data_IF_030356884483
#
_entry.id   IF_030356884483
#
_cell.length_a   1.000
_cell.length_b   1.000
_cell.length_c   1.000
_cell.angle_alpha   90.00
_cell.angle_beta   90.00
_cell.angle_gamma   90.00
#
_symmetry.space_group_name_H-M   'P 1'
#
loop_
_entity.id
_entity.type
_entity.pdbx_description
1 polymer ?
#
# COMPACT_ATOMS: atom_id res chain seq x y z
N UNK A 1 12.47 -46.90 14.26
CA UNK A 1 12.67 -46.51 12.33
C UNK A 1 13.43 -45.28 12.49
N UNK A 2 14.26 -44.70 12.46
CA UNK A 2 15.06 -43.65 12.09
C UNK A 2 14.74 -42.63 10.84
N UNK A 3 14.73 -41.47 11.84
CA UNK A 3 14.87 -40.47 10.53
C UNK A 3 15.68 -40.05 9.73
N UNK A 4 15.95 -39.81 8.43
CA UNK A 4 16.96 -40.01 7.26
C UNK A 4 16.47 -37.88 7.02
N UNK A 5 17.20 -37.23 7.33
CA UNK A 5 17.24 -35.68 6.96
C UNK A 5 18.01 -35.14 5.60
N UNK A 6 17.94 -34.52 5.54
CA UNK A 6 18.02 -33.39 4.11
C UNK A 6 19.10 -33.27 3.63
N UNK A 7 20.22 -33.70 3.74
CA UNK A 7 21.65 -33.18 3.52
C UNK A 7 22.33 -34.49 2.81
N UNK A 8 21.85 -34.65 1.56
CA UNK A 8 22.77 -35.73 0.51
C UNK A 8 22.13 -35.52 -0.76
N UNK A 9 22.36 -33.63 -0.78
CA UNK A 9 21.89 -33.97 -2.81
C UNK A 9 22.92 -32.40 -3.30
N UNK A 10 24.14 -32.65 -2.76
CA UNK A 10 25.17 -31.66 -3.42
C UNK A 10 26.52 -32.76 -3.07
N UNK A 11 26.58 -33.67 -4.17
CA UNK A 11 27.98 -34.30 -4.77
C UNK A 11 28.13 -34.60 -6.45
N UNK A 12 28.96 -34.75 -6.95
CA UNK A 12 28.75 -35.07 -8.02
C UNK A 12 28.38 -34.22 -9.02
N UNK A 13 28.83 -33.64 -10.18
CA UNK A 13 30.11 -33.57 -10.98
C UNK A 13 30.60 -32.54 -11.79
N UNK A 14 31.36 -32.10 -11.96
CA UNK A 14 32.71 -32.53 -12.44
C UNK A 14 33.18 -31.47 -13.81
N UNK A 15 34.18 -30.91 -13.81
CA UNK A 15 35.25 -29.83 -14.54
C UNK A 15 35.53 -30.28 -15.83
N UNK A 16 34.89 -29.70 -16.86
CA UNK A 16 35.30 -29.64 -18.27
C UNK A 16 36.24 -28.34 -18.68
N UNK A 17 37.54 -28.08 -18.96
CA UNK A 17 38.52 -27.01 -19.10
C UNK A 17 38.37 -27.61 -20.58
N UNK A 18 38.05 -26.85 -21.74
CA UNK A 18 39.41 -26.44 -22.89
C UNK A 18 38.72 -25.49 -23.71
N UNK A 19 39.52 -24.18 -23.68
CA UNK A 19 39.85 -23.22 -24.98
C UNK A 19 39.17 -23.13 -26.21
N UNK A 20 38.44 -22.51 -27.17
CA UNK A 20 38.52 -21.86 -28.20
C UNK A 20 38.26 -20.59 -28.55
N UNK A 21 39.22 -20.05 -29.13
CA UNK A 21 39.38 -18.91 -30.06
C UNK A 21 38.28 -17.59 -30.63
N UNK A 22 38.18 -16.41 -30.64
CA UNK A 22 37.89 -15.90 -31.13
C UNK A 22 36.41 -14.69 -31.30
N UNK A 23 36.54 -13.41 -31.50
CA UNK A 23 35.89 -12.63 -31.89
C UNK A 23 35.18 -11.82 -30.67
N UNK A 24 35.69 -10.25 -30.75
CA UNK A 24 35.04 -9.81 -29.90
C UNK A 24 33.52 -8.89 -30.67
N UNK A 25 32.70 -9.16 -29.60
CA UNK A 25 31.31 -8.16 -30.12
C UNK A 25 30.94 -7.65 -29.11
N UNK A 26 30.89 -6.28 -29.15
CA UNK A 26 30.72 -5.22 -28.09
C UNK A 26 29.13 -5.37 -28.47
N UNK A 27 28.34 -6.18 -27.42
CA UNK A 27 26.60 -6.30 -27.08
C UNK A 27 26.51 -5.50 -26.36
N UNK A 28 25.46 -4.59 -26.31
CA UNK A 28 24.86 -3.84 -25.46
C UNK A 28 24.21 -4.55 -24.68
N UNK A 29 24.61 -4.46 -23.34
CA UNK A 29 23.75 -4.63 -22.15
C UNK A 29 22.33 -3.85 -22.23
N UNK A 30 21.59 -4.03 -22.84
CA UNK A 30 20.14 -3.51 -22.74
C UNK A 30 19.37 -4.49 -21.66
N UNK A 31 19.20 -3.82 -20.62
CA UNK A 31 18.73 -4.08 -19.50
C UNK A 31 17.41 -4.53 -19.60
N UNK A 32 16.86 -5.60 -20.19
CA UNK A 32 15.19 -5.29 -20.28
C UNK A 32 13.98 -5.10 -19.30
N UNK A 33 14.14 -3.93 -19.12
CA UNK A 33 12.52 -3.61 -18.47
C UNK A 33 11.44 -3.95 -19.23
N UNK A 34 11.02 -4.75 -19.43
CA UNK A 34 10.07 -5.88 -20.23
C UNK A 34 9.18 -5.76 -19.25
N UNK A 35 7.98 -4.69 -18.81
CA UNK A 35 6.98 -4.75 -18.49
C UNK A 35 5.89 -5.71 -19.83
N UNK A 36 5.44 -6.54 -18.60
CA UNK A 36 4.93 -7.33 -19.58
C UNK A 36 3.44 -6.56 -20.94
N UNK A 37 3.53 -6.42 -21.92
CA UNK A 37 2.61 -5.91 -22.29
C UNK A 37 1.44 -6.67 -22.57
N UNK A 38 0.56 -6.49 -22.00
CA UNK A 38 -0.82 -7.22 -22.19
C UNK A 38 -1.54 -7.02 -23.62
N UNK A 39 -1.62 -8.11 -24.43
CA UNK A 39 -2.08 -8.25 -26.06
C UNK A 39 -3.69 -7.72 -25.64
N UNK A 40 -3.57 -6.82 -26.53
CA UNK A 40 -4.94 -5.97 -26.47
C UNK A 40 -6.05 -6.75 -27.03
N UNK A 41 -5.94 -7.57 -27.93
CA UNK A 41 -6.93 -8.79 -28.52
C UNK A 41 -7.42 -9.93 -27.62
N UNK A 42 -6.60 -10.45 -26.33
CA UNK A 42 -7.20 -10.88 -25.40
C UNK A 42 -8.05 -10.78 -24.41
N UNK A 43 -9.95 -11.56 -24.04
CA UNK A 43 -10.61 -10.48 -23.51
C UNK A 43 -9.85 -10.87 -22.12
N UNK A 44 -10.38 -9.74 -21.58
CA UNK A 44 -10.27 -10.19 -20.37
C UNK A 44 -10.61 -10.58 -19.45
N UNK A 45 -10.66 -11.35 -17.86
CA UNK A 45 -11.45 -11.90 -16.98
C UNK A 45 -12.60 -10.17 -16.80
N UNK A 46 -14.24 -10.55 -17.21
CA UNK A 46 -15.05 -9.36 -17.09
C UNK A 46 -15.51 -9.05 -15.16
N UNK A 47 -15.65 -8.02 -15.24
CA UNK A 47 -16.33 -7.95 -13.77
C UNK A 47 -17.47 -8.57 -13.47
N UNK A 48 -17.52 -9.27 -12.04
CA UNK A 48 -19.23 -9.69 -12.17
C UNK A 48 -19.88 -8.61 -11.88
N UNK A 49 -21.42 -8.99 -12.66
CA UNK A 49 -22.62 -8.45 -12.37
C UNK A 49 -22.79 -7.20 -10.83
N UNK A 50 -22.88 -7.86 -10.35
CA UNK A 50 -22.91 -7.35 -8.59
C UNK A 50 -21.60 -6.56 -8.37
N UNK A 51 -20.50 -6.11 -8.81
CA UNK A 51 -19.51 -5.94 -8.33
C UNK A 51 -19.69 -4.39 -7.75
N UNK A 52 -18.78 -4.18 -6.18
CA UNK A 52 -18.67 -3.18 -5.96
C UNK A 52 -17.42 -2.57 -5.83
N UNK A 53 -17.40 -1.35 -5.76
CA UNK A 53 -15.97 -0.66 -5.79
C UNK A 53 -15.92 -0.56 -3.90
N UNK A 54 -14.53 -0.87 -3.75
CA UNK A 54 -13.89 -0.55 -2.14
C UNK A 54 -13.10 0.19 -2.40
N UNK A 55 -13.51 1.55 -1.68
CA UNK A 55 -12.06 2.16 -1.81
C UNK A 55 -11.33 2.05 -0.72
N UNK A 56 -10.02 1.89 -1.78
CA UNK A 56 -8.48 2.10 -0.23
C UNK A 56 -7.65 3.20 0.00
N UNK A 57 -8.32 4.20 -0.05
CA UNK A 57 -8.21 5.82 0.12
C UNK A 57 -8.29 6.27 1.05
N UNK A 58 -7.57 7.27 1.88
CA UNK A 58 -8.32 8.40 2.96
C UNK A 58 -9.33 9.39 2.28
N UNK A 59 -10.18 9.75 3.09
CA UNK A 59 -11.65 10.56 2.48
C UNK A 59 -10.96 12.30 2.81
N UNK A 60 -9.50 12.48 3.33
CA UNK A 60 -9.02 13.91 3.10
C UNK A 60 -7.98 14.11 1.97
N UNK A 61 -8.76 13.75 0.74
CA UNK A 61 -7.46 14.14 -0.48
C UNK A 61 -7.32 15.46 -0.67
N UNK A 62 -6.18 15.79 -0.93
CA UNK A 62 -5.84 17.02 -1.45
C UNK A 62 -5.37 17.32 -2.59
N UNK A 63 -6.01 18.25 -3.41
CA UNK A 63 -5.35 18.99 -4.87
C UNK A 63 -4.08 18.42 -5.02
N UNK A 64 -3.95 17.91 -6.09
CA UNK A 64 -2.56 17.43 -6.86
C UNK A 64 -2.25 16.06 -7.34
N UNK A 65 -1.19 15.35 -6.92
CA UNK A 65 -1.41 13.93 -7.23
C UNK A 65 -2.00 12.95 -6.57
N UNK A 66 -2.78 12.66 -6.80
CA UNK A 66 -3.64 11.66 -6.43
C UNK A 66 -3.22 10.12 -6.60
N UNK A 67 -3.33 9.16 -5.72
CA UNK A 67 -3.01 7.72 -5.61
C UNK A 67 -4.62 7.35 -5.15
N UNK A 68 -5.48 6.76 -5.63
CA UNK A 68 -6.80 5.95 -5.50
C UNK A 68 -6.48 4.42 -6.00
N UNK A 69 -6.06 3.68 -4.50
CA UNK A 69 -5.98 2.28 -4.90
C UNK A 69 -7.61 2.00 -4.05
N UNK A 70 -8.13 0.81 -5.25
CA UNK A 70 -9.08 0.95 -5.34
C UNK A 70 -9.37 -1.29 -4.84
N UNK A 71 -10.05 -1.91 -4.41
CA UNK A 71 -10.58 -3.47 -4.23
C UNK A 71 -11.81 -3.67 -5.00
N UNK A 72 -12.64 -4.77 -4.92
CA UNK A 72 -13.44 -5.60 -5.71
C UNK A 72 -13.88 -6.00 -4.49
N UNK A 73 -15.85 -5.92 -4.34
CA UNK A 73 -16.44 -6.49 -3.76
C UNK A 73 -17.82 -7.42 -4.66
N UNK A 74 -18.10 -8.58 -4.80
CA UNK A 74 -18.67 -9.15 -4.93
C UNK A 74 -19.57 -10.28 -4.24
N UNK A 75 -20.95 -10.50 -4.02
CA UNK A 75 -21.65 -11.72 -3.07
C UNK A 75 -22.13 -11.35 -1.83
N UNK A 76 -21.57 -9.72 -1.42
CA UNK A 76 -21.30 -9.30 -0.03
C UNK A 76 -20.29 -9.37 0.72
N UNK A 77 -19.02 -10.13 -0.05
CA UNK A 77 -18.23 -9.66 0.08
C UNK A 77 -16.70 -9.29 -0.50
N UNK A 78 -15.50 -9.40 -0.14
CA UNK A 78 -14.12 -8.68 -0.88
C UNK A 78 -14.09 -9.87 -1.94
N UNK A 79 -13.79 -9.33 -3.10
CA UNK A 79 -12.93 -10.79 -3.66
C UNK A 79 -11.61 -10.70 -3.64
N UNK A 80 -10.99 -11.92 -3.49
CA UNK A 80 -9.69 -12.56 -3.42
C UNK A 80 -9.11 -13.21 -4.05
N UNK A 81 -7.79 -13.03 -3.93
CA UNK A 81 -7.01 -13.88 -4.72
C UNK A 81 -6.59 -15.59 -5.03
N UNK A 82 -7.56 -16.36 -4.08
CA UNK A 82 -8.03 -17.61 -3.57
C UNK A 82 -9.28 -17.73 -3.74
N UNK A 83 -10.14 -16.63 -3.88
CA UNK A 83 -11.77 -16.76 -4.07
C UNK A 83 -12.20 -17.45 -5.54
N UNK A 84 -13.58 -17.87 -5.87
CA UNK A 84 -13.82 -18.50 -6.69
C UNK A 84 -14.23 -17.53 -7.50
N UNK A 85 -14.20 -16.16 -7.64
CA UNK A 85 -14.51 -15.10 -8.55
C UNK A 85 -13.10 -14.63 -9.05
N UNK A 86 -12.68 -15.01 -9.99
CA UNK A 86 -11.46 -14.31 -10.59
C UNK A 86 -11.65 -12.77 -11.15
N UNK A 87 -10.49 -12.35 -11.01
CA UNK A 87 -10.55 -11.02 -10.88
C UNK A 87 -9.64 -10.15 -12.06
N UNK A 88 -9.38 -9.22 -12.91
CA UNK A 88 -9.15 -8.78 -14.03
C UNK A 88 -7.29 -8.41 -13.51
N UNK A 89 -6.23 -8.65 -14.64
CA UNK A 89 -4.98 -8.23 -14.01
C UNK A 89 -5.07 -6.44 -14.20
N UNK A 90 -5.87 -6.03 -14.72
CA UNK A 90 -5.54 -4.58 -15.39
C UNK A 90 -7.59 -4.39 -15.02
N UNK A 91 -7.91 -3.08 -14.41
CA UNK A 91 -8.83 -2.23 -14.44
C UNK A 91 -8.68 -0.65 -15.47
N UNK A 92 -10.10 -0.58 -16.11
CA UNK A 92 -9.98 0.71 -17.04
C UNK A 92 -11.00 1.56 -16.01
N UNK A 93 -10.48 2.92 -15.92
CA UNK A 93 -12.01 3.60 -15.32
C UNK A 93 -11.55 5.15 -15.58
N UNK A 94 -12.66 5.83 -15.44
CA UNK A 94 -12.67 7.30 -15.93
C UNK A 94 -12.97 8.09 -14.55
N UNK A 95 -12.75 9.27 -14.46
CA UNK A 95 -13.25 9.98 -13.17
C UNK A 95 -14.09 11.18 -14.11
N UNK A 96 -14.88 11.82 -12.87
CA UNK A 96 -16.20 12.53 -13.06
C UNK A 96 -15.59 13.69 -12.35
N UNK A 97 -15.88 15.09 -12.38
CA UNK A 97 -16.08 15.78 -11.64
C UNK A 97 -17.87 16.37 -11.28
N UNK A 98 -18.32 16.06 -10.14
CA UNK A 98 -19.70 15.85 -10.07
C UNK A 98 -20.47 16.96 -9.48
N UNK A 99 -19.85 18.12 -9.54
CA UNK A 99 -20.28 19.35 -8.81
C UNK A 99 -21.92 19.85 -9.70
N UNK A 100 -22.55 20.38 -8.55
CA UNK A 100 -23.74 20.81 -9.29
C UNK A 100 -24.29 20.11 -10.05
N UNK A 101 -24.19 19.18 -9.89
CA UNK A 101 -25.45 18.19 -10.77
C UNK A 101 -24.83 17.77 -12.41
N UNK A 102 -23.61 18.16 -12.58
CA UNK A 102 -23.25 17.86 -14.23
C UNK A 102 -22.03 16.75 -13.58
N UNK A 103 -21.75 16.32 -14.79
CA UNK A 103 -20.59 15.12 -15.09
C UNK A 103 -19.63 15.48 -15.69
N UNK A 104 -18.83 16.39 -15.58
CA UNK A 104 -17.54 16.81 -16.48
C UNK A 104 -16.38 16.00 -16.20
N UNK A 105 -16.03 14.65 -17.34
CA UNK A 105 -14.84 14.11 -17.69
C UNK A 105 -13.65 15.28 -17.27
N UNK A 106 -13.43 14.43 -16.55
CA UNK A 106 -11.81 14.96 -15.81
C UNK A 106 -10.65 13.90 -16.45
N UNK A 107 -10.76 12.75 -16.20
CA UNK A 107 -10.07 11.68 -16.77
C UNK A 107 -10.46 10.52 -17.37
N UNK A 108 -10.37 10.33 -18.88
CA UNK A 108 -10.51 8.78 -19.40
C UNK A 108 -9.50 8.05 -19.58
N UNK A 109 -9.62 6.94 -19.44
CA UNK A 109 -8.64 5.75 -20.00
C UNK A 109 -7.91 5.36 -19.16
N UNK A 110 -7.34 6.01 -17.98
CA UNK A 110 -7.31 5.55 -16.60
C UNK A 110 -7.13 4.05 -16.66
N UNK A 111 -5.27 3.28 -16.61
CA UNK A 111 -5.08 1.82 -16.60
C UNK A 111 -4.69 1.75 -14.95
N UNK A 112 -5.37 0.79 -14.16
CA UNK A 112 -4.53 0.34 -13.08
C UNK A 112 -4.23 -1.46 -13.04
N UNK A 113 -2.85 -1.73 -12.57
CA UNK A 113 -2.58 -3.17 -12.67
C UNK A 113 -3.17 -3.79 -11.64
N UNK A 114 -3.18 -5.16 -11.10
CA UNK A 114 -3.88 -5.59 -10.10
C UNK A 114 -2.27 -5.82 -9.01
N UNK A 115 -2.36 -5.54 -7.63
CA UNK A 115 -1.27 -5.76 -6.80
C UNK A 115 -2.03 -6.62 -6.05
N UNK A 116 -1.08 -7.79 -5.80
CA UNK A 116 -2.13 -8.80 -5.02
C UNK A 116 -0.56 -9.68 -4.54
N UNK A 117 0.92 -9.56 -4.35
CA UNK A 117 1.92 -9.69 -4.10
C UNK A 117 1.94 -9.96 -2.31
N UNK A 118 1.53 -11.22 -1.84
CA UNK A 118 1.28 -11.28 -0.54
C UNK A 118 -0.05 -10.51 0.25
N UNK A 119 -0.74 -10.51 -0.70
CA UNK A 119 -2.00 -10.13 -0.25
C UNK A 119 -3.05 -10.80 -0.35
N UNK A 120 -4.01 -10.83 0.53
CA UNK A 120 -5.19 -12.21 0.08
C UNK A 120 -6.40 -11.31 -0.22
N UNK A 121 -6.38 -9.83 -0.10
CA UNK A 121 -7.28 -8.48 -1.00
C UNK A 121 -6.32 -8.48 -2.35
N UNK A 122 -6.77 -8.29 -3.85
CA UNK A 122 -6.08 -7.39 -4.32
C UNK A 122 -6.54 -5.86 -4.35
N UNK A 123 -5.36 -4.76 -4.87
CA UNK A 123 -5.91 -3.75 -4.82
C UNK A 123 -5.31 -3.03 -6.24
N UNK A 124 -6.05 -2.13 -7.27
CA UNK A 124 -5.73 -1.64 -8.34
C UNK A 124 -5.43 0.04 -7.83
N UNK A 125 -3.77 0.69 -8.09
CA UNK A 125 -3.52 1.89 -7.37
C UNK A 125 -3.93 2.40 -9.23
N UNK A 126 -5.20 3.38 -9.21
CA UNK A 126 -5.01 4.64 -9.96
C UNK A 126 -4.14 5.38 -9.75
N UNK A 127 -3.66 6.67 -10.50
CA UNK A 127 -3.23 7.76 -10.14
C UNK A 127 -3.93 8.64 -11.40
N UNK A 128 -3.54 10.06 -10.60
CA UNK A 128 -4.33 10.91 -11.49
C UNK A 128 -4.27 12.40 -10.96
N UNK A 129 -3.84 13.73 -11.42
CA UNK A 129 -3.53 14.90 -11.13
C UNK A 129 -4.95 15.06 -11.52
N UNK A 130 -5.71 15.66 -9.79
CA UNK A 130 -6.28 16.59 -9.80
C UNK A 130 -6.26 18.08 -9.01
N UNK A 131 -6.00 19.32 -10.34
CA UNK A 131 -5.60 20.40 -9.36
C UNK A 131 -6.81 21.23 -8.52
N UNK A 132 -8.41 20.86 -9.11
CA UNK A 132 -9.55 21.08 -8.68
C UNK A 132 -9.66 21.00 -7.71
N UNK A 133 -10.31 21.72 -6.11
CA UNK A 133 -11.35 21.05 -5.72
C UNK A 133 -12.55 21.39 -6.09
N UNK A 134 -13.15 19.94 -5.25
CA UNK A 134 -14.76 19.56 -5.61
C UNK A 134 -15.07 18.09 -4.95
N UNK A 135 -15.93 17.60 -5.87
CA UNK A 135 -16.50 16.26 -5.67
C UNK A 135 -16.16 15.46 -7.44
N UNK A 136 -15.99 14.83 -6.97
CA UNK A 136 -16.05 13.55 -7.98
C UNK A 136 -16.27 11.90 -7.71
N UNK A 137 -16.28 11.43 -8.92
CA UNK A 137 -16.39 10.17 -9.16
C UNK A 137 -16.16 9.41 -10.09
N UNK A 138 -14.75 7.97 -9.63
CA UNK A 138 -14.31 7.06 -10.51
C UNK A 138 -15.30 6.53 -10.91
N UNK A 139 -15.58 5.49 -11.84
CA UNK A 139 -15.92 4.72 -13.04
C UNK A 139 -15.58 3.97 -13.28
N UNK A 140 -14.90 2.21 -13.25
CA UNK A 140 -15.06 1.15 -13.66
C UNK A 140 -15.68 0.75 -14.85
N UNK A 141 -14.55 1.04 -16.21
CA UNK A 141 -15.34 -0.32 -17.22
C UNK A 141 -16.15 -1.30 -16.52
N UNK A 142 -17.42 -1.87 -17.00
CA UNK A 142 -17.63 -2.80 -17.05
C UNK A 142 -18.31 -3.10 -15.16
N UNK A 143 -18.30 -1.54 -14.68
CA UNK A 143 -18.21 -1.42 -13.10
C UNK A 143 -19.88 -0.85 -13.40
N UNK A 144 -20.15 -0.78 -11.79
CA UNK A 144 -21.45 0.05 -11.22
C UNK A 144 -21.48 1.69 -11.65
N UNK A 145 -22.30 1.98 -12.82
CA UNK A 145 -22.93 3.48 -13.62
C UNK A 145 -22.47 4.49 -12.17
N UNK A 146 -22.84 4.36 -10.94
CA UNK A 146 -22.70 5.35 -10.05
C UNK A 146 -21.05 5.38 -9.23
N UNK A 147 -20.71 4.26 -9.88
CA UNK A 147 -19.11 4.40 -9.37
C UNK A 147 -18.89 4.89 -8.12
N UNK A 148 -17.28 5.49 -7.61
CA UNK A 148 -17.48 5.73 -6.15
C UNK A 148 -16.63 7.25 -6.26
N UNK A 149 -17.53 7.75 -5.36
CA UNK A 149 -17.69 9.07 -5.07
C UNK A 149 -16.66 9.64 -3.78
N UNK A 150 -15.78 10.73 -4.25
CA UNK A 150 -14.57 11.05 -3.40
C UNK A 150 -14.62 12.69 -3.27
N UNK A 151 -14.13 13.50 -2.28
CA UNK A 151 -13.94 14.39 -2.44
C UNK A 151 -12.57 14.95 -2.58
N UNK A 152 -12.32 16.03 -2.94
CA UNK A 152 -10.90 16.15 -2.88
C UNK A 152 -10.51 17.72 -2.58
N UNK A 153 -9.69 18.24 -1.47
CA UNK A 153 -9.98 19.51 -0.56
C UNK A 153 -9.11 20.33 -1.09
N UNK A 154 -8.51 21.78 -0.59
CA UNK A 154 -7.80 22.68 -0.66
C UNK A 154 -6.76 22.41 0.25
N UNK A 155 -5.33 22.15 0.21
CA UNK A 155 -4.14 21.76 1.29
C UNK A 155 -4.38 22.59 2.71
N UNK A 156 -5.31 23.54 2.65
CA UNK A 156 -5.10 24.10 3.71
C UNK A 156 -6.24 24.26 4.64
N UNK A 157 -7.20 23.12 4.21
CA UNK A 157 -8.00 22.72 4.77
C UNK A 157 -7.98 21.20 5.76
N UNK A 158 -7.09 20.42 5.10
CA UNK A 158 -6.56 19.36 5.81
C UNK A 158 -5.22 19.41 6.39
N UNK A 159 -5.64 19.20 7.94
CA UNK A 159 -4.60 19.15 8.72
C UNK A 159 -3.63 18.21 8.63
N UNK A 160 -3.47 16.97 7.93
CA UNK A 160 -3.21 16.05 8.32
C UNK A 160 -1.40 15.96 7.23
N UNK A 161 -0.05 16.17 7.93
CA UNK A 161 0.55 16.43 6.86
C UNK A 161 0.70 15.79 5.60
N UNK A 162 0.92 16.65 4.59
CA UNK A 162 1.11 16.47 2.77
C UNK A 162 2.37 16.30 2.29
N UNK A 163 2.81 16.26 1.31
CA UNK A 163 4.13 15.95 0.49
C UNK A 163 4.88 17.41 0.73
N UNK A 164 5.76 17.72 0.88
CA UNK A 164 5.99 18.97 1.10
C UNK A 164 6.26 19.19 2.42
N UNK A 165 5.19 19.14 3.66
CA UNK A 165 5.67 19.90 5.10
C UNK A 165 6.26 19.40 6.27
N UNK A 166 6.70 20.22 6.88
CA UNK A 166 6.95 19.56 8.10
C UNK A 166 6.23 18.52 9.14
N UNK A 167 6.87 17.27 9.23
CA UNK A 167 6.94 16.41 10.06
C UNK A 167 6.33 17.12 11.68
N UNK A 168 5.47 16.91 12.03
CA UNK A 168 5.20 17.35 13.40
C UNK A 168 5.91 16.45 14.54
N UNK A 169 6.70 16.94 15.21
CA UNK A 169 7.38 16.49 16.20
C UNK A 169 6.42 15.80 17.43
N UNK A 170 6.77 14.64 17.62
CA UNK A 170 5.67 14.49 18.77
C UNK A 170 6.26 13.04 19.36
N UNK A 171 5.96 12.78 20.57
CA UNK A 171 7.14 11.70 21.51
C UNK A 171 6.11 10.54 21.23
N UNK A 172 6.12 9.84 20.41
CA UNK A 172 5.39 8.18 19.91
C UNK A 172 5.87 7.84 21.31
N UNK A 173 4.80 6.62 21.86
CA UNK A 173 5.15 5.44 22.55
C UNK A 173 6.55 4.53 22.37
N UNK A 174 7.23 4.14 22.89
CA UNK A 174 8.25 3.48 23.43
C UNK A 174 8.09 1.80 23.76
N UNK A 175 9.26 0.91 23.92
CA UNK A 175 9.06 0.04 24.49
C UNK A 175 9.68 0.43 26.45
N UNK A 176 10.41 1.80 26.61
CA UNK A 176 10.62 2.46 27.40
C UNK A 176 9.79 3.47 28.47
N UNK A 177 8.81 4.30 27.58
CA UNK A 177 7.74 4.96 28.14
C UNK A 177 6.58 4.96 27.10
N UNK A 178 5.32 3.99 27.30
CA UNK A 178 4.03 3.73 26.65
C UNK A 178 3.34 4.80 26.70
N UNK A 179 3.37 6.10 27.24
CA UNK A 179 2.63 7.08 27.05
C UNK A 179 0.97 7.31 27.00
N UNK A 180 0.77 5.91 28.05
CA UNK A 180 -0.77 6.22 28.03
C UNK A 180 -1.34 4.93 26.80
N UNK A 181 -0.77 4.24 26.31
CA UNK A 181 -0.61 3.49 25.05
C UNK A 181 -0.27 1.98 25.65
N UNK A 182 -1.13 1.21 25.75
CA UNK A 182 -1.07 -0.60 25.88
C UNK A 182 -2.18 -0.91 25.00
N UNK A 183 -1.91 -2.24 24.53
CA UNK A 183 -0.37 -2.49 23.88
C UNK A 183 0.41 -1.11 23.23
N UNK A 184 1.43 -0.99 23.32
CA UNK A 184 2.20 -0.08 22.49
C UNK A 184 1.80 -0.41 20.61
N UNK A 185 1.76 -1.67 20.73
CA UNK A 185 1.85 -2.81 19.01
C UNK A 185 0.58 -3.41 19.71
N UNK A 186 0.13 -4.04 18.73
CA UNK A 186 -1.01 -4.75 18.98
C UNK A 186 -0.85 -6.02 17.83
N UNK A 187 0.15 -5.82 16.90
CA UNK A 187 1.18 -6.97 16.33
C UNK A 187 0.91 -8.07 17.30
N UNK A 188 1.10 -9.38 16.26
CA UNK A 188 0.82 -10.44 17.01
C UNK A 188 1.79 -11.74 15.89
N UNK A 189 2.75 -12.62 16.70
CA UNK A 189 2.62 -13.14 18.25
C UNK A 189 3.16 -11.90 19.48
N UNK A 190 4.59 -11.33 18.57
CA UNK A 190 5.11 -10.02 19.13
C UNK A 190 4.99 -9.07 18.81
N UNK A 191 5.25 -7.89 19.76
CA UNK A 191 5.56 -6.63 19.10
C UNK A 191 6.37 -6.43 18.24
N UNK A 192 6.38 -5.74 17.18
CA UNK A 192 7.20 -5.11 16.25
C UNK A 192 8.32 -4.28 16.51
N UNK A 193 9.61 -4.34 16.48
CA UNK A 193 10.72 -3.79 16.97
C UNK A 193 10.82 -2.43 16.91
N UNK A 194 9.83 -1.90 16.19
CA UNK A 194 9.51 -0.11 16.02
C UNK A 194 9.37 0.78 16.95
N UNK A 195 9.42 0.37 18.20
CA UNK A 195 9.23 1.17 18.85
C UNK A 195 10.21 1.10 20.27
N UNK A 196 11.95 1.51 19.41
CA UNK A 196 12.70 1.92 20.43
C UNK A 196 12.69 3.30 20.39
N UNK A 197 12.70 4.37 19.33
CA UNK A 197 12.83 6.14 19.91
C UNK A 197 11.86 6.77 19.07
N UNK A 198 11.32 7.36 20.11
CA UNK A 198 9.86 8.60 19.84
C UNK A 198 10.43 9.12 18.21
N UNK A 199 9.57 9.86 17.28
CA UNK A 199 9.44 10.71 16.76
C UNK A 199 10.41 11.80 16.57
N UNK A 200 10.22 12.37 17.97
CA UNK A 200 11.14 13.58 18.31
C UNK A 200 12.40 13.26 18.06
N UNK A 201 13.43 12.33 19.00
CA UNK A 201 14.51 11.72 18.80
C UNK A 201 14.92 11.31 17.54
N UNK A 202 14.30 10.55 16.64
CA UNK A 202 14.36 9.95 15.64
C UNK A 202 14.14 11.46 14.63
N UNK A 203 13.47 12.69 14.48
CA UNK A 203 14.08 13.81 13.61
C UNK A 203 15.22 14.33 13.93
N UNK A 204 15.62 14.24 15.28
CA UNK A 204 17.23 15.09 16.10
C UNK A 204 18.82 13.89 14.82
N UNK A 205 18.09 12.99 14.41
CA UNK A 205 18.83 12.04 13.97
C UNK A 205 19.93 12.27 12.67
N UNK A 206 18.67 12.95 11.88
CA UNK A 206 19.35 13.59 10.69
C UNK A 206 19.18 12.75 9.69
N UNK A 207 18.51 11.55 9.62
CA UNK A 207 18.28 10.39 8.50
C UNK A 207 16.91 10.63 8.49
N UNK A 208 16.83 10.23 7.20
CA UNK A 208 14.78 10.07 7.24
C UNK A 208 14.29 8.97 7.40
N UNK A 209 13.15 9.59 7.75
CA UNK A 209 12.25 8.74 8.88
C UNK A 209 11.16 7.84 7.85
N UNK A 210 10.64 6.62 8.49
CA UNK A 210 9.47 6.13 7.80
C UNK A 210 8.59 6.07 8.78
N UNK A 211 7.92 6.47 9.06
CA UNK A 211 6.09 6.46 10.30
C UNK A 211 5.37 6.02 9.72
N UNK A 212 5.25 4.38 10.31
CA UNK A 212 3.89 3.67 9.59
C UNK A 212 2.65 4.02 11.20
N UNK A 213 1.47 4.99 10.70
CA UNK A 213 0.23 4.66 12.20
C UNK A 213 -0.25 3.66 11.22
N UNK A 214 -0.81 2.57 11.81
CA UNK A 214 -2.13 1.77 11.84
C UNK A 214 -2.24 0.45 12.77
N UNK A 215 -3.24 -0.13 12.96
CA UNK A 215 -3.56 -1.21 14.18
C UNK A 215 -4.03 -2.35 13.64
N UNK A 216 -2.47 -3.50 13.61
CA UNK A 216 -3.08 -4.57 12.96
C UNK A 216 -4.07 -5.16 13.72
N UNK A 217 -4.12 -5.26 14.79
CA UNK A 217 -5.88 -5.72 15.53
C UNK A 217 -7.21 -5.00 14.94
N UNK A 218 -6.86 -4.03 14.75
CA UNK A 218 -8.26 -3.22 14.55
C UNK A 218 -8.48 -2.62 12.94
N UNK A 219 -7.58 -2.96 12.22
CA UNK A 219 -7.95 -2.54 10.78
C UNK A 219 -9.01 -3.83 9.99
N UNK A 220 -10.11 -2.88 9.78
CA UNK A 220 -10.84 -3.47 9.11
C UNK A 220 -10.63 -4.28 7.69
N UNK A 221 -10.00 -3.67 6.96
CA UNK A 221 -9.66 -3.91 5.82
C UNK A 221 -8.56 -4.63 5.94
N UNK A 222 -8.14 -5.51 7.16
CA UNK A 222 -7.39 -6.21 6.80
C UNK A 222 -5.94 -5.49 6.55
N UNK A 223 -5.53 -4.77 5.94
CA UNK A 223 -4.29 -4.51 5.46
C UNK A 223 -3.01 -3.69 6.18
N UNK A 224 -3.30 -3.53 7.56
CA UNK A 224 -2.32 -3.07 8.23
C UNK A 224 -1.38 -3.74 8.72
N UNK A 225 -1.72 -5.24 8.91
CA UNK A 225 -0.43 -6.36 9.75
C UNK A 225 0.44 -6.48 8.50
N UNK A 226 -0.34 -6.91 6.92
CA UNK A 226 0.82 -7.27 5.96
C UNK A 226 1.41 -5.50 5.59
N UNK A 227 1.43 -4.42 5.52
CA UNK A 227 1.88 -3.54 5.41
C UNK A 227 3.27 -3.21 6.66
N UNK A 228 2.53 -3.56 8.12
CA UNK A 228 3.88 -3.94 9.26
C UNK A 228 4.70 -4.44 8.75
N UNK A 229 4.32 -6.12 8.52
CA UNK A 229 5.39 -6.99 8.26
C UNK A 229 6.38 -6.68 7.14
N UNK A 230 5.70 -6.08 6.51
CA UNK A 230 6.39 -5.44 5.17
C UNK A 230 7.66 -4.57 5.24
N UNK A 231 7.06 -4.25 6.17
CA UNK A 231 7.90 -2.21 6.59
C UNK A 231 9.11 -3.13 7.60
N UNK A 232 8.59 -3.91 8.75
CA UNK A 232 9.25 -4.44 9.36
C UNK A 232 10.98 -5.87 8.84
N UNK A 233 10.23 -6.12 7.64
CA UNK A 233 10.98 -6.89 6.26
C UNK A 233 12.02 -5.88 5.78
N UNK A 234 11.42 -4.36 5.35
CA UNK A 234 12.31 -3.53 5.16
C UNK A 234 13.54 -2.76 5.71
N UNK A 235 12.70 -2.45 6.77
CA UNK A 235 13.89 -2.07 8.55
C UNK A 235 15.18 -2.85 8.46
N UNK A 236 15.08 -4.39 8.52
CA UNK A 236 15.65 -5.06 8.93
C UNK A 236 17.02 -5.69 7.56
N UNK A 237 16.86 -4.81 6.61
CA UNK A 237 17.51 -4.72 5.68
C UNK A 237 17.87 -3.42 5.16
N UNK A 238 17.58 -2.39 5.50
CA UNK A 238 17.91 -0.96 4.92
C UNK A 238 18.48 -0.27 6.73
N UNK A 239 18.88 -1.56 7.72
CA UNK A 239 19.29 -0.65 8.95
C UNK A 239 20.21 -0.31 8.66
N UNK A 240 19.96 1.20 9.57
CA UNK A 240 20.97 2.57 9.67
C UNK A 240 21.03 3.79 8.42
N UNK A 241 20.30 3.70 7.38
CA UNK A 241 19.82 4.69 6.61
C UNK A 241 18.51 5.15 6.92
N UNK A 242 17.59 4.72 7.50
CA UNK A 242 16.53 5.07 7.55
C UNK A 242 15.85 4.77 9.07
N UNK A 243 15.50 5.72 10.02
CA UNK A 243 14.79 5.67 11.14
C UNK A 243 13.33 5.27 10.72
N UNK A 244 12.82 3.61 11.22
CA UNK A 244 11.10 3.22 11.23
C UNK A 244 10.95 3.68 13.09
N UNK A 245 9.37 3.82 12.45
CA UNK A 245 8.59 3.79 13.68
C UNK A 245 7.57 3.19 13.67
N UNK A 246 6.88 2.59 14.15
CA UNK A 246 5.42 2.24 14.01
C UNK A 246 4.33 2.30 15.73
N UNK A 247 3.44 3.66 15.24
CA UNK A 247 2.62 3.92 16.37
C UNK A 247 0.96 3.52 15.61
N UNK A 248 0.24 3.02 16.89
CA UNK A 248 -0.88 2.36 16.79
C UNK A 248 -1.57 3.80 16.75
N UNK A 249 -3.21 3.57 16.02
CA UNK A 249 -3.87 4.44 15.56
C UNK A 249 -5.29 4.45 17.21
N UNK A 250 -5.12 3.80 18.39
CA UNK A 250 -5.77 3.42 19.38
C UNK A 250 -4.65 3.42 20.85
N UNK A 251 -5.33 4.24 21.69
CA UNK A 251 -4.67 3.98 22.69
C UNK A 251 -4.62 2.62 23.78
N UNK A 252 -5.97 2.15 23.21
CA UNK A 252 -6.21 0.79 24.46
C UNK A 252 -6.69 -0.34 23.37
N UNK A 253 -6.55 -1.34 23.81
CA UNK A 253 -7.02 -2.78 23.20
C UNK A 253 -8.75 -2.67 22.04
N UNK A 254 -9.39 -2.40 23.10
CA UNK A 254 -10.82 -2.01 22.93
C UNK A 254 -11.03 -1.06 21.76
N UNK A 255 -10.19 -0.34 21.12
CA UNK A 255 -10.10 0.53 19.97
C UNK A 255 -11.50 2.30 20.95
N UNK A 256 -11.16 2.13 22.19
CA UNK A 256 -12.44 3.25 22.82
C UNK A 256 -11.67 4.74 22.57
N UNK A 257 -10.23 4.91 22.52
CA UNK A 257 -9.37 6.38 23.00
C UNK A 257 -8.46 6.37 21.67
N UNK A 258 -8.33 7.17 20.55
CA UNK A 258 -7.13 7.61 19.74
C UNK A 258 -6.13 7.74 20.54
N UNK A 259 -4.98 7.06 20.11
CA UNK A 259 -3.93 7.35 20.37
C UNK A 259 -3.41 8.54 19.92
N UNK A 260 -2.23 9.62 20.81
CA UNK A 260 -1.79 10.88 20.93
C UNK A 260 -1.50 11.02 19.59
N UNK A 261 -0.47 10.05 18.35
CA UNK A 261 0.02 10.35 17.21
C UNK A 261 -1.27 10.55 16.64
N UNK A 262 -2.92 10.23 16.63
CA UNK A 262 -3.68 10.50 15.54
C UNK A 262 -3.91 12.20 15.55
N UNK A 263 -3.93 13.13 17.85
CA UNK A 263 -4.54 14.11 17.35
C UNK A 263 -3.35 14.92 16.74
N UNK A 264 -1.54 14.59 17.06
CA UNK A 264 -0.79 14.89 16.55
C UNK A 264 -0.59 14.95 14.82
N UNK A 265 -0.83 14.38 14.75
CA UNK A 265 -1.11 13.90 13.12
C UNK A 265 -2.02 15.16 12.57
N UNK A 266 -3.29 15.37 13.03
CA UNK A 266 -4.20 15.90 12.63
C UNK A 266 -5.84 14.84 11.72
N UNK A 267 -5.35 13.16 12.24
CA UNK A 267 -5.99 12.37 11.66
C UNK A 267 -7.17 12.01 12.02
N UNK A 268 -7.76 12.76 12.86
CA UNK A 268 -9.01 12.63 13.83
C UNK A 268 -10.35 13.28 12.85
#
# INVERSE_FOLDING_TARGET
MRSTTRREFLATSGRVIVVGSGAIALGSLAAACGSPSSDPDTPGVPLPEDVQIVQRFPQNLVSGDLRLPLSLASAGGLLTTDGPTKTPDVLTARILRIDDGRNDVVAEGLTAQRHDAKLATPYWPFFVNIEQTGFYRIVLDGGPSDGAAFQVFARGDIAVPGIGDALPAFDTPTFDDARGVDPICTQQPEACPLHEVTLTEALSFGKPIVLLVGTPAHCATGTCAPALEALVSVAARASGAYTFIHAEVYADRDATQVAPVVTALGMN
#
